data_IF_632660719410
#
_entry.id   IF_632660719410
#
_cell.length_a   1.000
_cell.length_b   1.000
_cell.length_c   1.000
_cell.angle_alpha   90.00
_cell.angle_beta   90.00
_cell.angle_gamma   90.00
#
_symmetry.space_group_name_H-M   'P 1'
#
loop_
_entity.id
_entity.type
_entity.pdbx_description
1 polymer ?
#
# COMPACT_ATOMS: atom_id res chain seq x y z
N UNK A 1 36.37 -25.97 -34.44
CA UNK A 1 35.87 -25.32 -33.68
C UNK A 1 36.30 -24.66 -32.71
N UNK A 2 36.93 -23.23 -32.68
CA UNK A 2 37.23 -22.50 -31.37
C UNK A 2 36.43 -22.29 -30.46
N UNK A 3 36.25 -23.33 -29.38
CA UNK A 3 35.39 -22.89 -28.14
C UNK A 3 35.22 -21.65 -27.98
N UNK A 4 34.45 -20.99 -27.73
CA UNK A 4 33.99 -19.66 -27.42
C UNK A 4 34.21 -19.41 -26.09
N UNK A 5 34.29 -20.25 -25.15
CA UNK A 5 34.99 -19.76 -23.83
C UNK A 5 35.43 -21.35 -23.28
N UNK A 6 36.53 -20.67 -22.70
CA UNK A 6 37.68 -21.84 -21.84
C UNK A 6 37.10 -21.63 -20.68
N UNK A 7 37.19 -22.87 -20.46
CA UNK A 7 36.14 -23.28 -18.47
C UNK A 7 37.56 -23.48 -17.74
N UNK A 8 38.95 -24.43 -18.30
CA UNK A 8 39.80 -24.55 -17.56
C UNK A 8 40.68 -23.55 -16.56
N UNK A 9 40.64 -22.23 -17.56
CA UNK A 9 41.49 -21.27 -16.95
C UNK A 9 39.90 -20.22 -16.40
N UNK A 10 39.05 -20.66 -15.90
CA UNK A 10 38.23 -19.66 -15.99
C UNK A 10 37.56 -18.03 -16.61
N UNK A 11 37.15 -17.33 -16.20
CA UNK A 11 36.67 -15.94 -16.78
C UNK A 11 37.66 -14.77 -16.62
N UNK A 12 38.97 -14.91 -17.24
CA UNK A 12 40.30 -14.19 -16.93
C UNK A 12 39.60 -12.46 -16.64
N UNK A 13 39.64 -11.89 -15.59
CA UNK A 13 39.27 -10.87 -14.69
C UNK A 13 39.92 -9.28 -16.03
N UNK A 14 38.87 -8.85 -16.63
CA UNK A 14 39.67 -7.40 -17.19
C UNK A 14 40.14 -6.30 -16.35
N UNK A 15 41.38 -6.05 -17.21
CA UNK A 15 42.14 -5.34 -16.91
C UNK A 15 41.51 -4.03 -16.14
N UNK A 16 42.18 -3.71 -14.30
CA UNK A 16 41.75 -3.05 -13.48
C UNK A 16 40.64 -3.63 -12.74
N UNK A 17 39.88 -4.97 -12.58
CA UNK A 17 39.17 -5.08 -11.56
C UNK A 17 39.63 -5.79 -10.48
N UNK A 18 39.26 -4.75 -9.51
CA UNK A 18 39.49 -4.88 -7.72
C UNK A 18 38.81 -6.19 -7.42
N UNK A 19 39.03 -6.99 -6.66
CA UNK A 19 38.22 -8.16 -5.94
C UNK A 19 37.75 -7.18 -4.84
N UNK A 20 36.35 -7.61 -4.71
CA UNK A 20 35.56 -6.93 -3.83
C UNK A 20 36.57 -7.53 -1.98
N UNK A 21 36.09 -6.97 -1.16
CA UNK A 21 35.43 -5.96 -0.71
C UNK A 21 36.78 -4.58 -1.30
N UNK A 22 35.98 -3.31 -1.84
CA UNK A 22 36.95 -2.47 -1.69
C UNK A 22 37.05 -1.36 -0.77
N UNK A 23 37.87 -1.35 -0.06
CA UNK A 23 37.49 0.21 0.96
C UNK A 23 38.39 1.25 0.71
N UNK A 24 37.87 2.02 -0.80
CA UNK A 24 38.21 2.97 -0.84
C UNK A 24 36.81 4.39 -0.64
N UNK A 25 37.17 5.69 0.46
CA UNK A 25 36.18 6.30 0.65
C UNK A 25 35.74 7.40 -0.79
N UNK A 26 36.41 7.69 -1.81
CA UNK A 26 36.29 7.82 -3.04
C UNK A 26 35.54 6.79 -4.13
N UNK A 27 34.69 5.86 -3.63
CA UNK A 27 34.27 4.76 -4.68
C UNK A 27 32.80 5.63 -4.90
N UNK A 28 32.03 5.44 -6.47
CA UNK A 28 31.08 5.99 -6.07
C UNK A 28 30.15 7.57 -5.60
N UNK A 29 31.87 8.38 -6.04
CA UNK A 29 31.39 9.28 -4.93
C UNK A 29 30.34 10.53 -5.99
N UNK A 30 29.78 11.53 -5.97
CA UNK A 30 27.90 12.28 -6.66
C UNK A 30 27.32 11.44 -6.92
N UNK A 31 27.24 9.46 -6.69
CA UNK A 31 26.36 8.58 -7.55
C UNK A 31 25.60 8.25 -6.81
N UNK A 32 24.17 7.71 -7.00
CA UNK A 32 22.94 7.22 -6.26
C UNK A 32 24.17 5.36 -6.56
N UNK A 33 23.99 4.96 -5.30
CA UNK A 33 24.43 3.62 -4.80
C UNK A 33 23.65 2.89 -4.26
N UNK A 34 23.59 1.38 -4.28
CA UNK A 34 22.64 0.52 -3.53
C UNK A 34 23.71 0.15 -2.21
N UNK A 35 22.57 -0.44 -1.35
CA UNK A 35 23.33 -0.93 0.20
C UNK A 35 22.89 -1.63 0.01
N UNK A 36 23.30 -3.15 0.85
CA UNK A 36 22.60 -4.34 1.05
C UNK A 36 23.08 -4.91 2.67
N UNK A 37 22.15 -4.58 3.60
CA UNK A 37 22.55 -4.54 4.94
C UNK A 37 22.38 -6.36 5.35
N UNK A 38 22.75 -6.68 6.73
CA UNK A 38 22.51 -7.88 7.41
C UNK A 38 21.12 -8.52 7.28
N UNK A 39 19.82 -7.60 7.01
CA UNK A 39 18.46 -7.95 6.38
C UNK A 39 18.54 -8.64 4.82
N UNK A 40 19.57 -7.80 4.39
CA UNK A 40 19.00 -8.25 2.57
C UNK A 40 18.62 -9.88 2.22
N UNK A 41 17.83 -10.36 1.52
CA UNK A 41 17.30 -11.45 1.20
C UNK A 41 17.06 -12.27 2.43
N UNK A 42 16.74 -11.36 3.44
CA UNK A 42 15.91 -12.45 4.52
C UNK A 42 14.43 -12.46 4.54
N UNK A 43 14.34 -13.92 4.72
CA UNK A 43 13.49 -14.65 4.31
C UNK A 43 11.91 -13.82 5.09
N UNK A 44 11.12 -13.54 4.31
CA UNK A 44 9.67 -13.20 5.69
C UNK A 44 9.38 -13.76 6.71
N UNK A 45 8.28 -13.42 7.51
CA UNK A 45 7.51 -14.47 8.40
C UNK A 45 6.57 -14.10 8.18
N UNK A 46 5.46 -15.03 8.86
CA UNK A 46 4.25 -15.37 9.01
C UNK A 46 3.49 -15.45 9.53
N UNK A 47 3.02 -15.07 10.83
CA UNK A 47 2.40 -16.15 11.80
C UNK A 47 0.76 -15.67 11.62
N UNK A 48 0.40 -16.85 11.57
CA UNK A 48 -1.51 -17.00 10.96
C UNK A 48 -1.77 -17.64 12.43
N UNK A 49 -3.09 -17.11 12.33
CA UNK A 49 -3.93 -17.39 13.65
C UNK A 49 -5.43 -17.58 13.42
N UNK A 50 -6.53 -18.70 13.97
CA UNK A 50 -7.50 -18.52 13.66
C UNK A 50 -8.55 -19.06 14.85
N UNK A 51 -9.43 -18.71 15.06
CA UNK A 51 -10.28 -19.40 15.88
C UNK A 51 -11.74 -19.67 15.26
N UNK A 52 -12.96 -20.34 15.52
CA UNK A 52 -14.35 -20.51 15.22
C UNK A 52 -15.09 -21.35 16.10
N UNK A 53 -16.22 -20.93 16.01
CA UNK A 53 -17.16 -21.64 16.77
C UNK A 53 -17.87 -22.00 15.69
N UNK A 54 -18.44 -23.17 16.15
CA UNK A 54 -19.66 -23.83 14.94
C UNK A 54 -20.68 -24.32 16.14
N UNK A 55 -22.16 -24.14 15.45
CA UNK A 55 -23.28 -24.29 16.60
C UNK A 55 -24.43 -24.89 15.29
N UNK A 56 -25.13 -25.77 15.76
CA UNK A 56 -26.40 -25.86 14.88
C UNK A 56 -27.39 -25.70 15.88
N UNK A 57 -28.27 -24.65 14.99
CA UNK A 57 -29.68 -24.33 15.77
C UNK A 57 -30.63 -25.02 14.57
N UNK A 58 -31.37 -25.58 14.82
CA UNK A 58 -32.29 -26.69 13.98
C UNK A 58 -31.78 -27.53 12.64
N UNK A 59 -32.29 -26.41 11.49
CA UNK A 59 -31.67 -26.58 10.16
C UNK A 59 -30.36 -26.40 9.34
N UNK A 60 -29.95 -25.52 10.26
CA UNK A 60 -28.95 -24.17 10.17
C UNK A 60 -27.49 -24.62 10.65
N UNK A 61 -26.46 -24.67 10.36
CA UNK A 61 -25.27 -24.55 10.66
C UNK A 61 -24.51 -23.26 10.78
N UNK A 62 -24.12 -22.64 11.93
CA UNK A 62 -24.07 -21.25 11.94
C UNK A 62 -22.62 -21.29 12.07
N UNK A 63 -21.30 -21.16 11.61
CA UNK A 63 -19.79 -20.98 12.11
C UNK A 63 -19.32 -19.39 11.95
N UNK A 64 -18.76 -18.89 12.99
CA UNK A 64 -18.24 -17.47 13.26
C UNK A 64 -16.82 -18.01 13.69
N UNK A 65 -15.95 -17.28 12.74
CA UNK A 65 -14.43 -17.49 12.88
C UNK A 65 -13.98 -16.15 12.66
N UNK A 66 -12.69 -15.74 13.28
CA UNK A 66 -11.60 -14.77 13.10
C UNK A 66 -10.23 -15.44 12.99
N UNK A 67 -9.71 -15.07 11.61
CA UNK A 67 -8.43 -14.81 11.27
C UNK A 67 -7.70 -14.10 11.13
N UNK A 68 -6.32 -13.90 11.79
CA UNK A 68 -5.59 -13.17 12.37
C UNK A 68 -4.15 -13.28 11.49
N UNK A 69 -3.87 -12.90 10.57
CA UNK A 69 -2.17 -12.71 9.88
C UNK A 69 -1.10 -11.70 10.21
N UNK A 70 0.00 -12.05 10.76
CA UNK A 70 1.11 -11.04 10.83
C UNK A 70 2.47 -11.27 10.04
N UNK A 71 2.28 -10.64 8.71
CA UNK A 71 3.94 -10.77 8.34
C UNK A 71 4.67 -9.85 8.31
N UNK A 72 6.21 -9.64 8.82
CA UNK A 72 7.29 -9.41 8.85
C UNK A 72 8.56 -9.66 8.50
N UNK A 73 9.26 -8.97 8.14
CA UNK A 73 10.41 -9.13 7.01
C UNK A 73 10.24 -9.22 5.69
N UNK A 74 9.03 -8.62 5.17
CA UNK A 74 8.58 -8.47 4.09
C UNK A 74 9.63 -7.79 3.30
N UNK A 75 10.10 -7.82 1.87
CA UNK A 75 10.41 -7.03 1.05
C UNK A 75 10.15 -5.77 0.91
N UNK A 76 11.16 -4.93 1.12
CA UNK A 76 10.93 -3.46 1.03
C UNK A 76 12.53 -2.88 0.55
N UNK A 77 12.54 -1.14 0.21
CA UNK A 77 13.58 -0.47 -0.25
C UNK A 77 13.49 0.80 1.17
N UNK A 78 14.43 1.30 1.60
CA UNK A 78 14.45 2.01 2.59
C UNK A 78 15.59 3.29 1.53
N UNK A 79 15.67 4.66 1.89
CA UNK A 79 16.39 5.65 1.27
C UNK A 79 17.29 5.96 2.65
N UNK A 80 18.50 5.89 2.85
CA UNK A 80 19.01 6.12 3.71
C UNK A 80 19.72 7.97 3.85
N UNK A 81 20.09 8.09 2.65
CA UNK A 81 20.53 9.34 2.58
C UNK A 81 19.33 10.87 2.62
N UNK A 82 18.31 10.68 3.35
CA UNK A 82 17.39 11.58 2.73
C UNK A 82 17.57 12.72 4.36
N UNK A 83 17.41 14.09 3.82
CA UNK A 83 17.81 15.04 5.04
C UNK A 83 16.58 15.17 5.86
N UNK A 84 16.78 14.73 7.19
CA UNK A 84 16.12 15.02 8.63
C UNK A 84 15.06 15.81 8.16
N UNK A 85 13.75 15.41 8.65
CA UNK A 85 13.00 16.45 8.88
C UNK A 85 12.99 17.91 9.29
N UNK A 86 13.64 17.57 10.39
CA UNK A 86 14.24 18.93 11.32
C UNK A 86 14.82 20.06 10.88
N UNK A 87 15.49 19.88 9.67
CA UNK A 87 16.29 21.30 8.90
C UNK A 87 15.07 21.62 7.75
N UNK A 88 13.79 21.32 7.42
CA UNK A 88 12.94 22.16 6.95
C UNK A 88 12.58 23.41 7.87
N UNK A 89 13.29 23.88 8.86
CA UNK A 89 13.16 25.03 9.97
C UNK A 89 13.95 25.90 8.99
N UNK A 90 15.07 25.40 7.94
CA UNK A 90 16.18 25.90 7.64
C UNK A 90 15.43 27.04 6.20
N UNK A 91 14.34 26.40 5.94
CA UNK A 91 13.13 27.15 4.75
C UNK A 91 14.05 27.19 3.32
N UNK A 92 13.53 28.40 2.79
CA UNK A 92 14.63 28.83 1.48
C UNK A 92 16.07 28.71 0.89
N UNK A 93 16.66 28.71 2.77
CA UNK A 93 18.19 28.41 2.97
C UNK A 93 18.82 27.09 2.45
N UNK A 94 17.93 25.67 2.20
CA UNK A 94 18.19 24.71 1.80
C UNK A 94 18.20 24.98 0.41
N UNK A 95 17.32 25.48 -0.39
CA UNK A 95 18.06 25.17 -2.17
C UNK A 95 19.29 26.15 -2.43
N UNK A 96 19.53 27.23 -1.51
CA UNK A 96 20.49 27.84 -1.80
C UNK A 96 22.48 27.10 -2.35
N UNK A 97 22.79 27.71 -3.11
CA UNK A 97 24.01 27.08 -2.85
C UNK A 97 24.69 27.40 -2.00
N UNK A 98 26.21 25.86 -1.38
CA UNK A 98 26.64 25.93 -0.48
C UNK A 98 27.79 26.93 -0.75
N UNK A 99 27.97 28.13 -1.23
CA UNK A 99 28.99 29.11 -1.66
C UNK A 99 28.14 31.00 -1.79
N UNK A 100 26.48 30.21 -1.45
CA UNK A 100 25.81 31.48 -1.20
C UNK A 100 26.13 32.54 0.02
N UNK A 101 26.56 33.32 -0.37
CA UNK A 101 26.36 34.88 1.01
C UNK A 101 25.79 34.08 2.03
N UNK A 102 24.32 34.01 1.36
CA UNK A 102 23.49 33.85 3.09
C UNK A 102 23.46 32.66 3.67
N UNK A 103 23.86 31.38 2.93
CA UNK A 103 24.30 30.48 3.64
C UNK A 103 25.81 30.52 4.43
N UNK A 104 26.73 31.37 4.07
CA UNK A 104 28.16 31.15 4.98
C UNK A 104 27.78 31.83 6.05
N UNK A 105 26.56 33.18 5.74
CA UNK A 105 26.57 34.13 6.82
C UNK A 105 25.93 33.32 8.07
N UNK A 106 24.89 32.53 7.56
CA UNK A 106 24.15 31.54 8.55
C UNK A 106 25.13 30.31 9.39
N UNK A 107 26.79 30.81 8.85
CA UNK A 107 27.43 29.43 9.26
C UNK A 107 27.91 28.36 9.03
N UNK A 108 27.10 28.43 7.93
CA UNK A 108 27.43 26.68 6.78
C UNK A 108 28.68 26.64 5.95
N UNK A 109 29.60 25.71 6.11
CA UNK A 109 30.73 25.31 5.61
C UNK A 109 30.28 23.85 4.52
N UNK A 110 31.10 23.87 3.37
CA UNK A 110 31.51 22.24 2.52
C UNK A 110 31.62 21.66 3.99
N UNK A 111 31.13 20.27 3.82
CA UNK A 111 31.45 19.34 4.14
C UNK A 111 32.66 18.77 4.58
N UNK A 112 33.30 18.93 3.20
CA UNK A 112 34.61 17.63 2.78
C UNK A 112 35.25 18.75 1.82
N UNK A 113 36.61 18.96 1.49
CA UNK A 113 36.93 19.72 0.86
C UNK A 113 36.77 20.06 -0.42
N UNK A 114 36.75 19.26 -1.26
CA UNK A 114 36.58 18.57 -2.73
C UNK A 114 34.82 18.89 -3.16
N UNK A 115 34.02 18.86 -1.86
CA UNK A 115 32.36 19.07 -1.94
C UNK A 115 32.11 20.30 -3.35
N UNK A 116 31.25 19.63 -4.05
CA UNK A 116 31.29 21.16 -5.48
C UNK A 116 30.70 22.31 -4.95
N UNK A 117 31.00 23.19 -4.68
CA UNK A 117 30.31 25.07 -4.65
C UNK A 117 28.85 25.17 -5.03
N UNK A 118 28.42 24.57 -6.03
CA UNK A 118 27.52 24.44 -7.03
C UNK A 118 26.73 23.67 -6.73
N UNK A 119 26.78 22.47 -5.31
CA UNK A 119 25.68 22.20 -4.70
C UNK A 119 24.92 23.11 -3.45
N UNK A 120 23.92 22.38 -3.29
CA UNK A 120 22.75 23.00 -2.55
C UNK A 120 23.50 23.05 -0.99
N UNK A 121 22.95 23.48 -0.24
CA UNK A 121 22.98 23.35 1.28
C UNK A 121 22.10 22.17 1.99
N UNK A 122 20.87 22.35 1.55
CA UNK A 122 20.12 20.45 1.62
C UNK A 122 21.06 18.89 1.10
N UNK A 123 21.69 19.16 0.11
CA UNK A 123 22.98 18.36 -0.33
C UNK A 123 23.96 18.05 0.61
N UNK A 124 24.40 19.28 1.02
CA UNK A 124 25.66 19.20 2.50
C UNK A 124 25.35 18.56 3.13
N UNK A 125 23.75 19.17 3.91
CA UNK A 125 23.65 18.28 5.13
C UNK A 125 22.51 17.34 5.36
N UNK A 126 23.19 17.14 4.37
CA UNK A 126 22.78 14.75 3.89
C UNK A 126 23.22 13.94 5.22
N UNK A 127 22.87 12.88 5.82
CA UNK A 127 23.90 11.68 6.35
C UNK A 127 25.18 11.86 6.00
N UNK A 128 25.11 11.78 4.56
CA UNK A 128 25.86 10.84 3.61
C UNK A 128 26.47 11.80 2.20
N UNK A 129 26.83 13.23 2.52
CA UNK A 129 26.84 14.60 2.00
C UNK A 129 27.36 14.02 0.22
N UNK A 130 28.42 13.48 -0.08
CA UNK A 130 29.54 12.82 -0.64
C UNK A 130 28.34 11.90 -1.87
N UNK A 131 27.44 11.21 -1.91
CA UNK A 131 26.28 10.20 -2.64
C UNK A 131 25.03 11.15 -2.50
N UNK A 132 25.03 10.73 -3.64
CA UNK A 132 23.28 11.36 -4.15
C UNK A 132 22.19 10.04 -3.31
N UNK A 133 21.86 9.57 -4.20
CA UNK A 133 20.86 8.67 -2.95
C UNK A 133 21.54 7.10 -3.04
N UNK A 134 21.32 7.33 -1.36
CA UNK A 134 21.70 5.52 -0.79
C UNK A 134 20.26 4.81 -0.89
N UNK A 135 19.81 3.52 -1.87
CA UNK A 135 19.31 2.78 -1.25
C UNK A 135 19.22 1.27 -1.02
N UNK A 136 19.32 1.05 -0.11
CA UNK A 136 19.10 -0.01 1.58
C UNK A 136 18.22 -0.94 0.58
N UNK A 137 18.44 -1.66 -0.53
CA UNK A 137 17.53 -3.30 -0.90
C UNK A 137 17.41 -4.31 -0.08
N UNK A 138 16.24 -4.58 -0.62
CA UNK A 138 15.49 -5.77 0.87
C UNK A 138 15.85 -5.23 1.93
N UNK A 139 15.77 -4.31 2.37
CA UNK A 139 15.85 -3.83 3.87
C UNK A 139 15.22 -4.70 5.15
N UNK A 140 14.33 -5.45 4.55
CA UNK A 140 13.37 -6.18 5.51
C UNK A 140 12.33 -5.47 6.61
N UNK A 141 12.16 -4.31 6.56
CA UNK A 141 11.35 -3.48 6.96
C UNK A 141 9.95 -3.71 6.74
N UNK A 142 9.38 -4.33 5.62
CA UNK A 142 7.84 -4.49 5.40
C UNK A 142 7.09 -5.30 5.94
N UNK A 143 5.92 -5.08 6.17
CA UNK A 143 5.24 -5.65 7.12
C UNK A 143 3.42 -5.64 6.77
N UNK A 144 2.86 -6.55 6.82
CA UNK A 144 1.50 -7.05 6.91
C UNK A 144 0.80 -7.33 8.11
N UNK A 145 -0.77 -6.66 7.71
CA UNK A 145 -1.46 -6.70 9.24
C UNK A 145 -2.72 -7.30 8.53
N UNK A 146 -3.54 -8.52 8.55
CA UNK A 146 -4.78 -9.20 8.25
C UNK A 146 -5.81 -9.28 9.47
N UNK A 147 -6.88 -8.74 9.55
CA UNK A 147 -7.91 -9.53 10.35
C UNK A 147 -8.79 -9.46 9.92
N UNK A 148 -9.79 -10.50 9.87
CA UNK A 148 -10.95 -10.89 9.17
C UNK A 148 -12.20 -11.65 10.15
N UNK A 149 -12.93 -11.27 10.56
CA UNK A 149 -14.26 -12.27 10.49
C UNK A 149 -14.69 -12.39 9.25
N UNK A 150 -15.10 -13.99 9.91
CA UNK A 150 -15.38 -15.00 8.80
C UNK A 150 -17.33 -15.54 9.57
N UNK A 151 -18.34 -15.45 8.85
CA UNK A 151 -19.24 -15.99 9.14
C UNK A 151 -20.36 -16.88 7.70
N UNK A 152 -20.32 -17.94 8.64
CA UNK A 152 -21.16 -19.21 8.07
C UNK A 152 -22.25 -19.66 8.12
N UNK A 153 -23.62 -19.29 7.19
CA UNK A 153 -24.58 -19.98 7.29
C UNK A 153 -25.13 -20.58 6.19
N UNK A 154 -25.11 -21.83 7.03
CA UNK A 154 -25.71 -23.07 6.08
C UNK A 154 -26.95 -24.06 6.49
N UNK A 155 -27.61 -24.12 5.26
CA UNK A 155 -28.77 -25.02 5.84
C UNK A 155 -28.75 -26.33 4.50
N UNK A 156 -28.64 -27.38 4.78
CA UNK A 156 -28.94 -28.89 3.62
C UNK A 156 -29.82 -29.27 3.57
N UNK A 157 -30.97 -29.43 4.31
CA UNK A 157 -31.82 -30.29 4.31
C UNK A 157 -33.30 -29.72 3.57
N UNK A 158 -33.93 -31.10 3.14
CA UNK A 158 -34.82 -31.01 2.63
C UNK A 158 -34.83 -29.95 1.27
N UNK A 159 -36.03 -29.34 0.64
CA UNK A 159 -36.31 -28.54 -0.95
C UNK A 159 -35.95 -27.43 -1.01
N UNK A 160 -35.56 -26.58 0.09
CA UNK A 160 -34.32 -25.39 0.13
C UNK A 160 -33.18 -25.30 0.45
N UNK A 161 -32.18 -25.04 -0.19
CA UNK A 161 -30.56 -25.16 0.19
C UNK A 161 -30.25 -23.65 0.24
N UNK A 162 -29.43 -23.30 1.22
CA UNK A 162 -28.91 -22.28 1.69
C UNK A 162 -27.50 -22.57 2.13
N UNK A 163 -26.14 -21.70 1.66
CA UNK A 163 -25.10 -21.26 1.74
C UNK A 163 -25.59 -19.53 1.68
N UNK A 164 -24.52 -19.20 2.61
CA UNK A 164 -24.24 -17.75 2.93
C UNK A 164 -22.96 -17.20 3.36
N UNK A 165 -22.24 -17.23 2.86
CA UNK A 165 -20.25 -16.14 3.71
C UNK A 165 -20.39 -14.77 3.84
N UNK A 166 -20.54 -14.39 4.66
CA UNK A 166 -19.81 -13.29 4.94
C UNK A 166 -18.59 -13.00 5.56
N UNK A 167 -17.14 -12.03 5.29
CA UNK A 167 -16.14 -11.52 5.37
C UNK A 167 -16.39 -10.38 6.05
N UNK A 168 -16.03 -9.83 6.69
CA UNK A 168 -15.47 -8.29 7.16
C UNK A 168 -13.84 -8.45 7.84
N UNK A 169 -13.17 -8.01 6.83
CA UNK A 169 -12.04 -8.14 6.92
C UNK A 169 -11.09 -6.29 6.73
N UNK A 170 -9.74 -6.22 7.14
CA UNK A 170 -9.15 -5.32 7.28
C UNK A 170 -7.71 -5.65 6.61
N UNK A 171 -7.05 -5.16 5.66
CA UNK A 171 -5.99 -5.40 5.20
C UNK A 171 -5.03 -4.27 5.17
N UNK A 172 -3.77 -4.44 5.71
CA UNK A 172 -2.71 -3.10 6.33
C UNK A 172 -1.33 -3.77 5.41
N UNK A 173 -0.83 -2.82 5.35
CA UNK A 173 0.47 -3.08 5.02
C UNK A 173 1.38 -1.78 5.58
N UNK A 174 3.11 -1.87 5.48
CA UNK A 174 3.76 -0.90 5.44
C UNK A 174 5.36 -1.76 4.24
N UNK A 175 5.68 -0.55 3.88
CA UNK A 175 6.73 -1.03 3.23
C UNK A 175 7.19 -2.11 2.50
N UNK A 176 6.01 -2.38 1.70
CA UNK A 176 6.07 -3.43 0.77
C UNK A 176 5.15 -3.53 -0.39
N UNK A 177 5.50 -3.96 -1.49
CA UNK A 177 4.60 -4.31 -2.55
C UNK A 177 4.90 -5.15 -3.20
N UNK A 178 3.74 -5.97 -3.78
CA UNK A 178 3.99 -7.35 -4.79
C UNK A 178 4.89 -7.83 -5.32
N UNK A 179 6.11 -7.50 -5.08
CA UNK A 179 7.24 -8.11 -5.55
C UNK A 179 8.80 -8.07 -5.50
N UNK A 180 9.82 -8.78 -5.59
CA UNK A 180 10.79 -8.63 -4.72
C UNK A 180 12.22 -8.45 -6.02
N UNK A 181 11.73 -8.18 -7.28
CA UNK A 181 12.69 -7.82 -8.13
C UNK A 181 12.52 -6.49 -8.49
N UNK A 182 11.90 -5.94 -8.40
CA UNK A 182 11.42 -4.34 -9.43
C UNK A 182 10.93 -3.58 -7.97
N UNK A 183 11.12 -3.21 -7.12
CA UNK A 183 11.04 -2.28 -5.80
C UNK A 183 10.93 -0.88 -6.67
N UNK A 184 10.52 -1.17 -8.37
CA UNK A 184 10.98 0.27 -9.04
C UNK A 184 9.37 1.05 -8.43
N UNK A 185 9.90 1.59 -7.35
CA UNK A 185 9.03 3.56 -7.05
C UNK A 185 7.90 3.21 -7.88
N UNK A 186 6.61 2.70 -8.09
CA UNK A 186 6.06 2.61 -8.93
C UNK A 186 5.18 4.74 -8.92
N UNK A 187 5.69 5.07 -10.16
CA UNK A 187 5.09 6.70 -10.28
C UNK A 187 3.07 6.29 -10.11
N UNK A 188 2.75 5.37 -9.65
CA UNK A 188 1.35 4.74 -9.39
C UNK A 188 1.03 5.34 -8.25
N UNK A 189 2.09 5.53 -7.30
CA UNK A 189 1.11 6.13 -5.99
C UNK A 189 1.48 4.90 -5.06
N UNK A 190 2.02 3.98 -4.95
CA UNK A 190 1.85 2.76 -4.10
C UNK A 190 2.53 3.22 -2.57
N UNK A 191 2.11 3.49 -1.76
CA UNK A 191 2.94 3.64 -0.12
C UNK A 191 4.32 2.82 -0.09
N UNK A 192 4.69 2.27 -0.80
CA UNK A 192 6.32 1.31 -0.53
C UNK A 192 7.25 2.02 -0.14
N UNK A 193 7.00 3.55 -0.12
CA UNK A 193 8.49 4.11 0.25
C UNK A 193 7.94 5.04 1.25
N UNK A 194 8.79 5.49 2.30
CA UNK A 194 8.52 6.55 3.15
C UNK A 194 8.88 7.64 2.68
N UNK A 195 7.68 8.90 3.12
CA UNK A 195 7.56 9.86 3.07
C UNK A 195 8.49 10.34 4.04
N UNK A 196 9.03 10.18 4.86
CA UNK A 196 9.87 10.23 6.07
C UNK A 196 10.66 8.58 6.29
N UNK A 197 11.60 8.85 6.22
CA UNK A 197 12.72 7.11 6.40
C UNK A 197 13.20 7.11 8.08
N UNK A 198 13.09 8.32 8.66
CA UNK A 198 12.91 8.57 10.10
C UNK A 198 12.00 7.86 10.88
N UNK A 199 10.74 7.61 10.15
CA UNK A 199 9.61 7.93 10.76
C UNK A 199 9.06 6.84 9.71
N UNK A 200 9.02 5.30 9.68
CA UNK A 200 8.29 4.36 8.90
C UNK A 200 6.90 3.59 9.33
N UNK A 201 6.61 4.13 10.47
CA UNK A 201 5.23 3.54 11.03
C UNK A 201 3.99 4.41 10.44
N UNK A 202 4.51 5.70 10.42
CA UNK A 202 3.55 6.43 9.19
C UNK A 202 3.38 5.85 7.75
N UNK A 203 4.33 5.14 7.03
CA UNK A 203 4.05 4.55 5.93
C UNK A 203 2.70 3.30 5.96
N UNK A 204 2.27 3.10 7.59
CA UNK A 204 0.85 2.40 7.84
C UNK A 204 -0.08 2.53 6.89
N UNK A 205 -0.83 2.05 6.22
CA UNK A 205 -2.07 2.10 4.67
C UNK A 205 -2.50 0.84 4.43
N UNK A 206 -3.68 1.05 4.47
CA UNK A 206 -4.64 0.20 3.57
C UNK A 206 -3.86 -0.24 2.60
N UNK A 207 -3.54 -1.92 2.10
CA UNK A 207 -3.35 -2.45 0.79
C UNK A 207 -3.82 -1.98 -0.08
N UNK A 208 -3.63 -2.07 -1.46
CA UNK A 208 -4.41 -1.57 -2.54
C UNK A 208 -5.87 -2.65 -3.05
N UNK A 209 -5.66 -3.91 -2.86
CA UNK A 209 -6.37 -5.10 -3.12
C UNK A 209 -7.46 -4.95 -1.56
N UNK A 210 -7.16 -3.98 -1.03
CA UNK A 210 -7.92 -4.39 0.47
C UNK A 210 -9.50 -4.04 0.39
N UNK A 211 -9.97 -5.38 0.25
CA UNK A 211 -12.37 -5.21 0.38
C UNK A 211 -12.59 -5.58 1.48
N UNK A 212 -13.09 -4.43 2.21
CA UNK A 212 -13.56 -4.97 3.42
C UNK A 212 -14.75 -5.73 3.86
N UNK A 213 -15.50 -5.61 2.97
CA UNK A 213 -16.92 -6.70 3.05
C UNK A 213 -17.20 -7.13 2.11
N UNK A 214 -17.10 -8.63 2.07
CA UNK A 214 -17.59 -9.59 0.93
C UNK A 214 -18.82 -10.83 1.71
N UNK A 215 -20.27 -10.68 0.72
CA UNK A 215 -21.38 -11.10 1.50
C UNK A 215 -21.38 -12.07 0.40
N UNK A 216 -21.29 -13.55 0.02
CA UNK A 216 -21.79 -14.16 -1.26
C UNK A 216 -23.13 -15.27 -0.42
N UNK A 217 -24.08 -15.46 -1.20
CA UNK A 217 -25.45 -16.20 -1.21
C UNK A 217 -25.53 -17.06 -2.01
N UNK A 218 -25.88 -18.01 -2.22
CA UNK A 218 -25.95 -19.29 -2.62
C UNK A 218 -27.45 -19.78 -2.09
N UNK A 219 -28.42 -19.99 -3.05
CA UNK A 219 -29.65 -20.46 -2.80
C UNK A 219 -30.40 -21.07 -3.68
N UNK A 220 -30.86 -22.67 -3.11
CA UNK A 220 -31.82 -23.35 -4.16
C UNK A 220 -32.95 -23.59 -3.60
N UNK A 221 -34.36 -23.54 -4.44
CA UNK A 221 -35.24 -24.34 -3.65
C UNK A 221 -35.67 -24.95 -4.72
N UNK A 222 -36.25 -26.02 -4.70
CA UNK A 222 -37.49 -27.26 -5.52
C UNK A 222 -38.51 -26.37 -5.33
N UNK A 223 -39.04 -26.41 -6.05
CA UNK A 223 -40.76 -25.84 -6.19
C UNK A 223 -41.72 -26.97 -5.99
N UNK A 224 -42.23 -26.93 -4.89
CA UNK A 224 -43.01 -28.03 -4.33
C UNK A 224 -44.13 -28.15 -5.60
N UNK A 225 -44.49 -28.12 -6.69
CA UNK A 225 -45.29 -28.13 -7.75
C UNK A 225 -45.09 -29.50 -8.41
N UNK A 226 -46.54 -30.03 -8.52
CA UNK A 226 -46.58 -31.50 -9.59
C UNK A 226 -47.15 -32.60 -8.48
N UNK A 227 -47.09 -33.94 -8.94
CA UNK A 227 -47.48 -34.71 -8.96
C UNK A 227 -47.12 -35.13 -7.33
N UNK A 228 -47.59 -35.74 -6.10
CA UNK A 228 -47.23 -36.11 -5.02
C UNK A 228 -46.49 -34.56 -4.21
N UNK A 229 -46.64 -33.43 -4.81
CA UNK A 229 -46.08 -32.66 -4.41
C UNK A 229 -47.12 -31.42 -3.00
N UNK A 230 -46.43 -30.46 -2.43
CA UNK A 230 -47.15 -30.18 -1.04
C UNK A 230 -48.12 -28.93 -2.37
N UNK A 231 -47.90 -28.16 -3.21
CA UNK A 231 -48.64 -27.17 -3.86
C UNK A 231 -49.06 -27.35 -5.33
N UNK A 232 -49.96 -26.84 -5.98
CA UNK A 232 -50.75 -27.43 -7.20
C UNK A 232 -50.81 -29.01 -7.58
N UNK A 233 -51.46 -29.90 -6.75
CA UNK A 233 -51.41 -31.04 -7.18
C UNK A 233 -52.28 -31.16 -8.00
N UNK A 234 -51.72 -31.72 -9.41
CA UNK A 234 -52.33 -31.83 -10.35
C UNK A 234 -52.02 -33.42 -10.96
N UNK A 235 -52.78 -34.30 -11.31
CA UNK A 235 -52.82 -35.69 -12.17
C UNK A 235 -52.80 -35.47 -13.65
N UNK A 236 -52.97 -34.24 -14.50
CA UNK A 236 -53.08 -34.26 -15.74
C UNK A 236 -52.00 -34.52 -16.42
N UNK A 237 -51.73 -35.24 -17.27
CA UNK A 237 -50.42 -35.16 -17.52
C UNK A 237 -49.42 -33.79 -18.12
N UNK A 238 -50.27 -33.34 -19.15
CA UNK A 238 -49.96 -31.79 -19.61
C UNK A 238 -49.11 -31.08 -18.70
N UNK A 239 -50.47 -30.73 -17.45
CA UNK A 239 -49.90 -29.64 -16.81
C UNK A 239 -49.03 -30.56 -15.71
N UNK A 240 -48.91 -31.46 -15.27
CA UNK A 240 -48.07 -32.32 -14.86
C UNK A 240 -46.47 -32.11 -15.02
N UNK A 241 -46.19 -32.19 -16.39
CA UNK A 241 -45.15 -31.90 -17.41
C UNK A 241 -44.70 -30.78 -17.00
N UNK A 242 -45.41 -29.58 -17.49
CA UNK A 242 -45.02 -28.46 -17.12
C UNK A 242 -44.51 -27.86 -15.92
N UNK A 243 -45.50 -27.89 -14.66
CA UNK A 243 -45.23 -27.38 -13.57
C UNK A 243 -44.20 -28.13 -12.71
N UNK A 244 -43.96 -29.85 -12.90
CA UNK A 244 -43.26 -30.55 -11.97
C UNK A 244 -41.80 -30.31 -12.18
N UNK A 245 -41.11 -30.44 -11.12
CA UNK A 245 -39.75 -30.40 -10.92
C UNK A 245 -38.68 -29.29 -11.22
N UNK A 246 -39.60 -28.21 -10.88
CA UNK A 246 -38.50 -26.86 -11.60
C UNK A 246 -37.81 -26.79 -9.77
N UNK A 247 -36.27 -26.42 -10.20
CA UNK A 247 -35.64 -25.55 -9.13
C UNK A 247 -35.44 -24.66 -9.77
N UNK A 248 -34.95 -23.57 -8.62
CA UNK A 248 -34.97 -21.74 -8.80
C UNK A 248 -33.65 -21.82 -8.17
N UNK A 249 -32.70 -21.20 -8.77
CA UNK A 249 -31.56 -21.25 -7.94
C UNK A 249 -30.71 -19.84 -8.00
N UNK A 250 -30.17 -18.81 -7.59
CA UNK A 250 -29.72 -17.92 -7.14
C UNK A 250 -28.26 -17.64 -6.99
N UNK A 251 -27.39 -16.41 -6.93
CA UNK A 251 -26.23 -16.80 -7.07
C UNK A 251 -26.27 -15.23 -6.98
N UNK A 252 -25.89 -14.30 -5.54
CA UNK A 252 -25.56 -13.35 -5.00
C UNK A 252 -24.07 -12.84 -4.47
N UNK A 253 -23.75 -12.05 -5.24
CA UNK A 253 -22.16 -11.54 -4.59
C UNK A 253 -22.43 -10.03 -4.24
N UNK A 254 -22.04 -9.27 -2.90
CA UNK A 254 -22.19 -8.01 -2.51
C UNK A 254 -21.04 -8.03 -1.96
N UNK A 255 -19.92 -6.96 -2.42
CA UNK A 255 -18.37 -6.77 -2.35
C UNK A 255 -18.08 -5.22 -1.94
N UNK A 256 -17.63 -4.64 -1.22
CA UNK A 256 -17.02 -3.04 -1.05
C UNK A 256 -16.29 -2.66 -2.32
N UNK A 257 -16.69 -1.62 -2.68
CA UNK A 257 -15.91 -1.31 -3.48
C UNK A 257 -14.36 -0.89 -3.27
N UNK A 258 -13.01 -1.02 -4.64
CA UNK A 258 -11.91 -0.86 -4.05
C UNK A 258 -11.49 0.59 -3.56
N UNK A 259 -10.29 0.58 -2.93
CA UNK A 259 -9.81 2.05 -2.64
C UNK A 259 -9.31 3.19 -3.61
N UNK A 260 -9.59 4.27 -3.34
CA UNK A 260 -9.20 5.35 -4.72
C UNK A 260 -7.93 5.56 -4.05
N UNK A 261 -7.12 5.84 -4.84
CA UNK A 261 -5.75 6.55 -4.88
C UNK A 261 -6.18 8.19 -5.08
N UNK A 262 -5.46 8.49 -3.42
CA UNK A 262 -5.47 10.49 -3.57
C UNK A 262 -4.02 10.43 -4.07
N UNK A 263 -3.62 11.27 -4.74
CA UNK A 263 -2.82 11.89 -5.29
C UNK A 263 -2.13 13.18 -4.78
N UNK A 264 -1.33 13.84 -4.46
CA UNK A 264 -0.99 14.87 -4.64
C UNK A 264 0.05 15.42 -5.45
N UNK A 265 0.04 16.55 -6.34
CA UNK A 265 0.74 17.15 -7.18
C UNK A 265 1.92 17.38 -6.53
N UNK A 266 2.90 17.45 -7.13
CA UNK A 266 4.60 17.91 -7.19
C UNK A 266 4.85 17.26 -6.11
N UNK A 267 5.96 16.64 -5.84
CA UNK A 267 6.74 16.46 -4.49
C UNK A 267 7.64 17.85 -4.27
N UNK A 268 6.78 18.54 -3.36
CA UNK A 268 7.85 20.01 -2.94
C UNK A 268 8.97 19.77 -2.13
N UNK A 269 8.91 18.89 -1.35
CA UNK A 269 9.42 18.59 -0.38
C UNK A 269 11.16 17.35 -1.08
N UNK A 270 11.18 17.09 -1.82
CA UNK A 270 12.26 16.42 -3.02
C UNK A 270 13.16 17.09 -3.25
N UNK A 271 13.82 17.16 -4.18
CA UNK A 271 14.93 17.51 -4.10
C UNK A 271 15.55 19.18 -3.62
N UNK A 272 16.66 18.87 -3.39
CA UNK A 272 16.60 20.23 -2.47
C UNK A 272 15.81 20.75 -1.22
N UNK A 273 15.17 20.06 -0.99
CA UNK A 273 14.10 19.91 0.20
C UNK A 273 14.61 19.10 1.74
N UNK A 274 13.91 17.56 1.22
CA UNK A 274 14.52 16.75 2.14
C UNK A 274 15.14 15.52 1.09
N UNK A 275 15.01 15.66 0.09
CA UNK A 275 15.08 14.00 -0.98
C UNK A 275 14.30 13.12 -0.54
N UNK A 276 13.24 13.78 -0.18
CA UNK A 276 11.57 11.99 -0.17
C UNK A 276 11.39 12.18 -1.90
N UNK A 277 11.11 10.87 -1.47
CA UNK A 277 10.30 10.53 -3.06
C UNK A 277 8.57 10.90 -3.03
N UNK A 278 8.39 10.88 -1.88
CA UNK A 278 6.85 10.78 -1.81
C UNK A 278 6.56 12.35 -0.30
N UNK A 279 5.02 12.62 -1.07
CA UNK A 279 4.72 13.37 -0.10
C UNK A 279 3.10 13.20 -0.20
N UNK A 280 2.52 13.09 0.96
CA UNK A 280 1.11 12.46 1.03
C UNK A 280 0.19 14.02 1.26
N UNK A 281 -0.99 13.23 0.43
CA UNK A 281 -2.02 14.26 0.61
C UNK A 281 -2.99 14.74 2.32
N UNK A 282 -3.06 15.77 2.64
CA UNK A 282 -4.09 16.00 3.42
C UNK A 282 -5.37 16.26 3.28
N UNK A 283 -6.07 15.70 4.19
CA UNK A 283 -7.77 15.98 4.67
C UNK A 283 -7.51 17.48 3.95
N UNK A 284 -8.55 17.86 3.67
CA UNK A 284 -9.36 19.16 4.10
C UNK A 284 -10.27 19.38 4.78
N UNK A 285 -10.86 20.44 4.52
CA UNK A 285 -12.37 20.58 5.27
C UNK A 285 -13.33 20.70 4.57
N UNK A 286 -13.52 20.36 3.21
CA UNK A 286 -14.58 19.51 2.65
C UNK A 286 -14.99 18.60 2.47
N UNK A 287 -16.19 18.24 2.12
CA UNK A 287 -17.32 17.07 2.35
C UNK A 287 -16.37 16.11 1.31
N UNK A 288 -15.85 15.18 1.65
CA UNK A 288 -15.43 14.50 0.44
C UNK A 288 -16.21 13.79 -1.10
N UNK A 289 -17.32 13.23 -0.76
CA UNK A 289 -18.30 13.83 -2.26
C UNK A 289 -19.01 15.32 -2.03
N UNK A 290 -19.67 15.32 -3.61
CA UNK A 290 -20.37 16.53 -3.45
C UNK A 290 -22.06 16.49 -3.22
N UNK A 291 -22.34 15.25 -3.27
CA UNK A 291 -23.52 14.87 -3.05
C UNK A 291 -24.01 14.50 -4.13
N UNK A 292 -23.92 14.24 -5.75
CA UNK A 292 -24.53 14.22 -6.54
C UNK A 292 -24.57 13.06 -6.79
N UNK A 293 -26.02 12.23 -7.21
CA UNK A 293 -26.13 10.97 -7.08
C UNK A 293 -25.66 10.30 -8.57
N UNK A 294 -25.71 8.81 -8.05
CA UNK A 294 -24.93 7.94 -9.27
C UNK A 294 -25.56 7.89 -10.46
N UNK A 295 -26.73 8.11 -9.96
CA UNK A 295 -27.76 7.90 -11.41
C UNK A 295 -28.01 8.95 -12.44
N UNK A 296 -27.71 10.50 -11.70
CA UNK A 296 -27.52 11.42 -12.62
C UNK A 296 -26.40 12.50 -12.74
N UNK A 297 -25.17 11.66 -12.20
CA UNK A 297 -23.86 11.63 -12.94
C UNK A 297 -23.66 11.77 -13.91
N UNK A 298 -23.55 12.94 -15.07
CA UNK A 298 -22.62 12.75 -16.52
C UNK A 298 -21.31 12.95 -16.91
N UNK A 299 -20.48 11.69 -16.98
CA UNK A 299 -19.73 11.82 -17.06
C UNK A 299 -18.68 12.85 -18.02
N UNK A 300 -19.90 13.38 -19.23
CA UNK A 300 -19.14 14.13 -20.18
C UNK A 300 -19.37 15.45 -19.68
N UNK A 301 -20.18 16.45 -18.34
CA UNK A 301 -19.99 17.52 -17.83
C UNK A 301 -19.00 17.58 -16.67
N UNK A 302 -17.80 18.26 -17.36
CA UNK A 302 -16.87 18.66 -16.60
C UNK A 302 -16.88 19.62 -15.44
N UNK A 303 -18.14 19.78 -14.94
CA UNK A 303 -18.55 20.78 -14.52
C UNK A 303 -19.36 20.07 -13.07
N UNK A 304 -19.58 18.99 -12.88
CA UNK A 304 -20.32 17.83 -12.01
C UNK A 304 -19.25 16.74 -12.11
N UNK A 305 -19.01 16.76 -10.79
CA UNK A 305 -17.83 15.85 -9.88
C UNK A 305 -18.30 15.15 -8.83
N UNK A 306 -18.10 13.74 -8.96
CA UNK A 306 -18.46 12.45 -7.85
C UNK A 306 -18.27 13.35 -6.39
N UNK A 307 -16.30 13.54 -6.81
CA UNK A 307 -15.49 13.79 -5.78
C UNK A 307 -15.28 15.39 -5.54
N UNK A 308 -15.33 15.86 -4.11
CA UNK A 308 -15.02 17.26 -3.84
C UNK A 308 -13.49 17.28 -4.21
N UNK A 309 -13.25 18.25 -5.41
CA UNK A 309 -11.48 18.50 -5.29
C UNK A 309 -10.99 19.38 -4.03
N UNK A 310 -12.07 19.78 -3.04
CA UNK A 310 -11.65 20.48 -1.76
C UNK A 310 -11.68 19.70 -0.67
N UNK A 311 -12.02 18.30 -0.76
CA UNK A 311 -11.63 17.26 -0.07
C UNK A 311 -10.26 17.06 0.54
N UNK A 312 -9.77 17.67 -0.08
CA UNK A 312 -7.99 17.18 0.12
C UNK A 312 -7.12 18.97 -0.49
N UNK A 313 -6.09 19.38 0.44
CA UNK A 313 -5.45 20.07 0.44
C UNK A 313 -3.71 19.73 0.53
N UNK A 314 -3.39 20.26 -0.43
CA UNK A 314 -1.86 20.68 -0.82
C UNK A 314 -1.12 21.81 -0.04
N UNK A 315 -0.27 21.89 0.71
CA UNK A 315 0.36 23.15 1.16
C UNK A 315 0.92 23.51 0.02
N UNK A 316 0.55 25.21 -0.04
CA UNK A 316 1.02 25.70 -1.70
C UNK A 316 2.62 26.12 -1.02
N UNK A 317 3.72 24.89 -1.46
CA UNK A 317 4.85 25.76 -2.05
C UNK A 317 4.82 25.83 -3.55
N UNK A 318 4.80 26.59 -4.17
CA UNK A 318 4.62 26.91 -5.76
C UNK A 318 6.19 26.65 -6.38
N UNK A 319 5.98 24.86 -6.69
CA UNK A 319 7.57 24.76 -7.49
C UNK A 319 6.79 23.57 -8.67
N UNK A 320 6.76 24.36 -9.95
CA UNK A 320 6.37 23.37 -10.91
C UNK A 320 8.01 22.50 -10.98
N UNK A 321 7.80 21.29 -10.86
CA UNK A 321 8.45 19.95 -11.41
C UNK A 321 7.29 18.89 -11.13
N UNK A 322 7.64 17.67 -11.83
CA UNK A 322 6.22 16.84 -11.80
C UNK A 322 7.43 15.32 -11.35
N UNK A 323 6.71 15.05 -10.04
CA UNK A 323 6.20 13.61 -9.55
C UNK A 323 5.08 13.41 -8.14
N UNK A 324 4.24 12.40 -8.27
CA UNK A 324 2.80 11.93 -7.98
C UNK A 324 3.01 11.27 -7.44
N UNK A 325 2.37 11.46 -5.95
CA UNK A 325 2.41 10.70 -4.73
C UNK A 325 1.11 10.55 -3.87
N UNK A 326 0.72 9.27 -3.64
CA UNK A 326 -0.99 9.17 -2.83
C UNK A 326 -1.00 8.04 -1.96
N UNK A 327 -2.32 8.66 -0.67
CA UNK A 327 -2.76 8.14 -0.08
C UNK A 327 -4.38 7.22 -0.88
N UNK A 328 -4.54 5.77 0.07
CA UNK A 328 -5.84 5.01 -0.50
C UNK A 328 -6.66 5.42 -0.13
N UNK A 329 -7.83 6.01 0.45
CA UNK A 329 -9.12 6.21 1.04
C UNK A 329 -10.77 5.48 0.53
N UNK A 330 -11.93 5.30 1.09
CA UNK A 330 -12.62 4.03 0.80
C UNK A 330 -13.92 5.49 1.11
N UNK A 331 -14.84 4.75 0.39
CA UNK A 331 -16.34 4.88 0.56
C UNK A 331 -17.38 3.78 0.29
N UNK A 332 -18.46 3.24 0.99
CA UNK A 332 -19.41 2.12 0.43
C UNK A 332 -19.71 2.33 -0.86
N UNK A 333 -19.69 1.12 -1.16
CA UNK A 333 -20.87 0.91 -2.33
C UNK A 333 -22.07 0.20 -2.04
N UNK A 334 -22.94 0.85 -2.43
CA UNK A 334 -24.16 0.14 -1.53
C UNK A 334 -25.28 0.23 -3.31
N UNK A 335 -25.65 -1.53 -3.47
CA UNK A 335 -26.80 -1.35 -4.41
C UNK A 335 -28.00 -1.39 -3.40
N UNK A 336 -28.98 -0.34 -3.68
CA UNK A 336 -30.22 -0.74 -3.56
C UNK A 336 -30.95 1.35 -2.93
N UNK A 337 -32.13 0.94 -3.92
CA UNK A 337 -32.50 2.54 -3.91
C UNK A 337 -33.45 2.66 -2.46
N UNK A 338 -33.26 3.53 -2.39
CA UNK A 338 -34.22 4.20 -1.18
C UNK A 338 -33.45 4.54 0.41
N UNK A 339 -32.31 4.77 0.60
CA UNK A 339 -32.02 5.12 2.08
C UNK A 339 -31.23 6.14 2.09
N UNK A 340 -31.29 7.80 2.76
CA UNK A 340 -30.62 8.17 2.78
C UNK A 340 -28.99 8.43 3.40
N UNK A 341 -27.72 9.06 3.08
CA UNK A 341 -26.57 8.48 3.44
C UNK A 341 -26.36 8.44 5.21
N UNK A 342 -26.44 7.41 4.85
CA UNK A 342 -25.42 7.02 6.81
C UNK A 342 -24.01 7.93 6.94
N UNK A 343 -23.85 8.53 7.59
CA UNK A 343 -21.85 8.98 7.67
C UNK A 343 -21.21 8.22 7.24
N UNK A 344 -20.59 8.77 5.88
CA UNK A 344 -19.78 8.54 5.17
C UNK A 344 -18.24 8.90 5.96
N UNK A 345 -17.16 8.15 6.45
CA UNK A 345 -16.55 8.33 7.91
C UNK A 345 -14.56 8.05 7.02
N UNK A 346 -14.29 8.92 6.88
CA UNK A 346 -12.73 8.79 6.32
C UNK A 346 -11.84 7.57 7.19
N UNK A 347 -11.53 6.74 7.22
CA UNK A 347 -10.77 5.76 8.43
C UNK A 347 -9.45 6.47 8.18
N UNK A 348 -8.89 7.01 9.11
CA UNK A 348 -7.28 7.53 9.08
C UNK A 348 -6.85 6.41 9.91
N UNK A 349 -5.74 5.58 9.08
CA UNK A 349 -4.72 4.13 10.17
C UNK A 349 -4.39 5.54 11.34
N UNK A 350 -4.94 5.00 12.53
CA UNK A 350 -4.19 5.55 14.17
C UNK A 350 -3.33 5.26 13.94
N UNK A 351 -2.00 6.59 13.83
CA UNK A 351 -0.47 6.07 14.58
C UNK A 351 -0.83 5.55 15.72
N UNK A 352 0.40 4.47 16.38
CA UNK A 352 0.50 3.93 17.25
C UNK A 352 1.39 5.03 18.24
N UNK A 353 1.18 4.56 19.56
CA UNK A 353 1.19 5.60 20.78
C UNK A 353 2.74 5.87 20.79
N UNK A 354 3.45 6.77 21.11
CA UNK A 354 4.93 7.14 21.20
C UNK A 354 5.57 5.86 21.79
N UNK A 355 6.59 4.83 21.09
CA UNK A 355 7.16 3.61 21.11
C UNK A 355 8.44 4.88 21.08
N UNK A 356 9.23 4.47 22.38
CA UNK A 356 10.32 5.31 22.42
C UNK A 356 11.58 5.43 20.92
N UNK A 357 11.68 7.35 20.48
CA UNK A 357 12.97 7.56 19.61
C UNK A 357 14.18 6.88 19.45
N UNK A 358 14.49 6.04 19.06
CA UNK A 358 15.80 5.49 18.99
C UNK A 358 15.99 5.86 17.27
N UNK A 359 17.05 6.65 16.80
CA UNK A 359 17.14 7.19 15.80
C UNK A 359 17.76 5.39 14.93
N UNK A 360 17.28 4.78 13.71
CA UNK A 360 17.56 3.99 13.29
C UNK A 360 18.99 4.21 12.46
N UNK A 361 20.01 4.36 13.21
CA UNK A 361 20.91 4.75 12.60
C UNK A 361 22.19 3.28 12.79
N UNK A 362 21.77 2.22 11.76
CA UNK A 362 23.28 1.22 12.11
C UNK A 362 23.83 1.68 12.63
N UNK A 363 24.51 0.68 14.22
CA UNK A 363 25.68 1.13 14.57
C UNK A 363 26.71 0.36 13.56
N UNK A 364 27.87 0.88 13.33
CA UNK A 364 29.13 0.23 12.74
C UNK A 364 29.23 -0.72 13.12
N UNK A 365 29.18 -1.74 12.31
CA UNK A 365 30.17 -3.12 12.18
C UNK A 365 30.17 -3.21 10.24
N UNK A 366 31.76 -2.27 10.23
CA UNK A 366 32.50 -2.71 9.12
C UNK A 366 33.08 -4.16 10.03
N UNK A 367 32.33 -5.27 9.80
CA UNK A 367 33.35 -6.40 9.86
C UNK A 367 32.95 -7.79 9.30
N UNK A 368 33.78 -7.99 8.23
CA UNK A 368 34.39 -9.37 7.35
C UNK A 368 33.46 -10.53 7.05
N UNK A 369 33.71 -10.98 5.75
CA UNK A 369 34.10 -12.16 5.26
C UNK A 369 34.94 -11.87 4.22
#
# INVERSE_FOLDING_TARGET
MNGALNWDNGIAAPPGFQPPPVFDQAVFVNNAVDVFSDNFGRAPRIRSWSASIQHEVQKFVIEVGYVGNRGRGLNSTTLLNQLPVSRLALGSLLQRRIDDPAVIAAGFTKPYANFASSNTLAQALRPYPQYLDISERNSGIGRIWYDALQTRLERRFGAWQLMAAYTYSKTLGLGHYRQIFSQNFPSSGYNVAAQDNYNYAEMKSFLPFHTPQVLNILNSFDLPFGRGKRFVKTNKFLINLAVSDWTISSLQQYKSGALILVQAPSNTLGTGVLFTQFKKANVGSGPIQTGIDRTTLDPNNLSTRWFNAAAFIHNSQSIRSGQRSSVLWRFPQSADHDRKPVHQQAYEVPGPRRQDRRPYLPRRCVQYL
#
